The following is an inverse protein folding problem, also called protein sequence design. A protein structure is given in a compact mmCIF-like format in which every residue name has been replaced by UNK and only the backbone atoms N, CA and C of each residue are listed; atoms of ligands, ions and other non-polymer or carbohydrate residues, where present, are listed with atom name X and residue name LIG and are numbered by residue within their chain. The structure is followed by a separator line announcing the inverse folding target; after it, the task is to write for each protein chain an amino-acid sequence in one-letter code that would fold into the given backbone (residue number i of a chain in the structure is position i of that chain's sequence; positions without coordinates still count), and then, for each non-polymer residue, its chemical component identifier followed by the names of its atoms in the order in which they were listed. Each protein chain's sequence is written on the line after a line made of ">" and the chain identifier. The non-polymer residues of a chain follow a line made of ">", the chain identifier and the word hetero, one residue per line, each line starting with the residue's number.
data_IF_890564257764
#
_entry.id   IF_890564257764
#
_cell.length_a   1.000
_cell.length_b   1.000
_cell.length_c   1.000
_cell.angle_alpha   90.00
_cell.angle_beta   90.00
_cell.angle_gamma   90.00
#
_symmetry.space_group_name_H-M   'P 1'
#
loop_
_entity.id
_entity.type
_entity.pdbx_description
1 polymer ?
#
# COMPACT_ATOMS: atom_id res chain seq x y z
N UNK A 1 64.98 76.52 -38.64
CA UNK A 1 64.66 75.33 -38.10
C UNK A 1 63.02 75.29 -38.01
N UNK A 2 61.84 74.71 -38.34
CA UNK A 2 61.86 73.72 -39.44
C UNK A 2 60.46 73.44 -39.73
N UNK A 3 60.22 72.25 -40.52
CA UNK A 3 58.67 71.81 -40.96
C UNK A 3 57.60 72.51 -41.03
N UNK A 4 56.79 72.48 -42.02
CA UNK A 4 56.45 71.44 -43.00
C UNK A 4 55.12 72.11 -44.24
N UNK A 5 55.64 72.17 -45.80
CA UNK A 5 54.81 72.12 -46.46
C UNK A 5 55.14 70.97 -47.36
N UNK A 6 53.99 69.92 -46.78
CA UNK A 6 54.04 68.48 -47.33
C UNK A 6 52.93 68.95 -48.51
N UNK A 7 53.70 69.19 -49.41
CA UNK A 7 52.95 69.21 -51.47
C UNK A 7 53.25 67.60 -52.01
N UNK A 8 52.06 66.58 -51.82
CA UNK A 8 52.48 65.56 -51.88
C UNK A 8 51.73 65.81 -53.36
N UNK A 9 52.53 65.81 -54.32
CA UNK A 9 52.71 66.03 -55.60
C UNK A 9 52.83 64.77 -55.92
N UNK A 10 51.71 64.47 -56.55
CA UNK A 10 51.44 63.23 -57.28
C UNK A 10 52.50 63.19 -58.70
N UNK A 11 52.95 61.95 -59.11
CA UNK A 11 54.19 61.83 -60.50
C UNK A 11 53.58 62.53 -61.17
N UNK A 12 52.51 63.38 -61.84
CA UNK A 12 51.96 63.96 -63.04
C UNK A 12 51.54 65.37 -63.02
N UNK A 13 52.84 65.94 -63.98
CA UNK A 13 52.57 67.13 -64.40
C UNK A 13 51.29 67.63 -64.96
N UNK A 14 50.41 67.56 -64.45
CA UNK A 14 49.03 67.95 -64.95
C UNK A 14 47.89 68.95 -64.31
N UNK A 15 47.99 70.48 -64.34
CA UNK A 15 47.27 71.09 -63.48
C UNK A 15 46.35 71.06 -63.70
N UNK A 16 45.53 70.41 -62.07
CA UNK A 16 44.21 70.64 -61.36
C UNK A 16 43.30 71.77 -61.97
N UNK A 17 42.49 71.40 -63.25
CA UNK A 17 41.40 72.03 -63.54
C UNK A 17 40.37 72.28 -62.88
N UNK A 18 39.97 73.41 -62.52
CA UNK A 18 39.04 73.54 -61.25
C UNK A 18 37.35 73.68 -62.01
N UNK A 19 37.63 73.73 -63.37
CA UNK A 19 35.97 73.77 -63.96
C UNK A 19 35.71 71.70 -64.80
N UNK A 20 36.34 70.67 -64.03
CA UNK A 20 35.68 69.77 -64.50
C UNK A 20 34.89 69.17 -63.44
N UNK A 21 33.55 69.45 -63.80
CA UNK A 21 32.29 69.06 -62.43
C UNK A 21 32.80 67.44 -62.23
N UNK A 22 32.85 66.55 -61.16
CA UNK A 22 32.92 65.31 -60.93
C UNK A 22 31.80 64.57 -61.66
N UNK A 23 32.11 63.75 -62.58
CA UNK A 23 30.48 63.52 -62.70
C UNK A 23 29.96 62.44 -61.53
N UNK A 24 28.70 63.09 -61.43
CA UNK A 24 27.93 62.05 -59.54
C UNK A 24 27.74 60.78 -60.03
N UNK A 25 28.14 59.90 -61.16
CA UNK A 25 27.36 58.71 -61.27
C UNK A 25 28.94 57.86 -61.55
N UNK A 26 29.99 58.94 -61.76
CA UNK A 26 31.43 57.78 -62.35
C UNK A 26 32.43 58.22 -61.26
N UNK A 27 32.94 57.68 -60.44
CA UNK A 27 34.20 58.43 -59.75
C UNK A 27 35.64 58.51 -60.54
N UNK A 28 36.72 58.91 -59.78
CA UNK A 28 37.56 59.04 -60.65
C UNK A 28 38.73 57.70 -60.70
N UNK A 29 38.82 57.03 -61.96
CA UNK A 29 39.55 55.73 -62.56
C UNK A 29 40.28 55.36 -61.32
N UNK A 30 41.32 56.09 -60.97
CA UNK A 30 42.34 55.37 -59.66
C UNK A 30 41.48 55.65 -58.12
N UNK A 31 40.27 55.98 -57.89
CA UNK A 31 39.24 55.94 -56.81
C UNK A 31 38.39 54.59 -56.79
N UNK A 32 38.43 54.31 -57.99
CA UNK A 32 38.02 53.03 -58.40
C UNK A 32 38.51 51.54 -58.75
N UNK A 33 39.79 51.76 -58.77
CA UNK A 33 40.87 50.68 -58.85
C UNK A 33 41.12 50.63 -57.70
N UNK A 34 41.77 51.50 -56.80
CA UNK A 34 42.57 51.31 -55.48
C UNK A 34 41.13 50.66 -54.52
N UNK A 35 39.67 51.48 -54.52
CA UNK A 35 38.97 51.32 -53.94
C UNK A 35 38.29 49.99 -54.13
N UNK A 36 38.02 49.11 -55.55
CA UNK A 36 37.90 47.45 -55.90
C UNK A 36 38.74 46.70 -54.97
N UNK A 37 40.46 46.91 -55.06
CA UNK A 37 41.17 46.39 -54.71
C UNK A 37 41.29 46.10 -53.47
N UNK A 38 40.68 47.23 -52.38
CA UNK A 38 40.47 47.58 -51.17
C UNK A 38 39.28 46.32 -50.49
N UNK A 39 38.44 46.52 -51.23
CA UNK A 39 37.14 45.78 -51.25
C UNK A 39 37.28 44.48 -51.41
N UNK A 40 38.51 43.60 -52.42
CA UNK A 40 38.33 42.69 -52.70
C UNK A 40 39.45 41.78 -51.36
N UNK A 41 40.31 42.58 -50.98
CA UNK A 41 41.31 42.28 -49.77
C UNK A 41 40.12 42.34 -48.66
N UNK A 42 39.01 42.84 -48.18
CA UNK A 42 38.55 43.00 -47.31
C UNK A 42 37.62 41.92 -47.36
N UNK A 43 37.02 41.61 -48.12
CA UNK A 43 36.12 40.29 -48.92
C UNK A 43 36.91 38.82 -48.84
N UNK A 44 38.51 38.86 -49.53
CA UNK A 44 38.96 37.54 -48.66
C UNK A 44 38.86 37.62 -47.79
N UNK A 45 39.41 38.60 -47.34
CA UNK A 45 39.58 38.05 -45.53
C UNK A 45 38.34 37.34 -44.73
N UNK A 46 37.42 38.45 -44.86
CA UNK A 46 36.24 37.81 -44.56
C UNK A 46 35.62 36.43 -44.84
N UNK A 47 35.43 36.40 -46.35
CA UNK A 47 35.23 35.01 -46.60
C UNK A 47 36.24 34.33 -46.07
N UNK A 48 38.04 34.32 -46.06
CA UNK A 48 38.36 32.86 -45.56
C UNK A 48 38.25 32.85 -43.65
N UNK A 49 37.73 33.74 -42.98
CA UNK A 49 37.51 33.41 -41.74
C UNK A 49 36.41 33.77 -41.63
N UNK A 50 35.57 34.85 -41.55
CA UNK A 50 33.87 34.65 -42.00
C UNK A 50 33.00 33.09 -42.19
N UNK A 51 33.56 32.59 -43.01
CA UNK A 51 32.84 31.43 -44.00
C UNK A 51 32.97 29.91 -42.87
N UNK A 52 34.26 30.08 -42.48
CA UNK A 52 34.19 28.65 -41.28
C UNK A 52 33.54 28.74 -39.86
N UNK A 53 33.47 30.05 -39.74
CA UNK A 53 32.22 30.37 -38.45
C UNK A 53 31.36 30.59 -38.73
N UNK A 54 30.70 30.97 -39.76
CA UNK A 54 29.34 30.64 -39.97
C UNK A 54 28.99 29.05 -40.28
N UNK A 55 29.53 28.12 -40.66
CA UNK A 55 29.55 27.02 -40.95
C UNK A 55 29.81 25.91 -39.65
N UNK A 56 30.54 26.29 -38.67
CA UNK A 56 30.33 25.75 -37.87
C UNK A 56 29.50 26.45 -36.55
N UNK A 57 28.77 27.65 -36.56
CA UNK A 57 27.48 27.57 -35.98
C UNK A 57 26.27 27.11 -36.40
N UNK A 58 25.99 26.91 -37.39
CA UNK A 58 25.21 26.50 -38.12
C UNK A 58 24.96 24.66 -38.07
N UNK A 59 26.29 24.26 -38.02
CA UNK A 59 26.33 22.93 -37.74
C UNK A 59 25.99 22.99 -36.39
N UNK A 60 26.47 23.26 -35.43
CA UNK A 60 26.15 23.49 -34.03
C UNK A 60 25.18 23.69 -33.60
N UNK A 61 24.29 24.33 -34.60
CA UNK A 61 22.96 24.21 -33.98
C UNK A 61 22.44 23.36 -34.53
N UNK A 62 22.12 22.56 -35.63
CA UNK A 62 22.02 21.79 -36.10
C UNK A 62 22.21 20.58 -35.25
N UNK A 63 23.57 20.12 -34.68
CA UNK A 63 23.99 19.29 -33.60
C UNK A 63 22.73 19.57 -32.38
N UNK A 64 22.85 20.76 -32.07
CA UNK A 64 22.01 20.57 -30.99
C UNK A 64 20.24 20.58 -30.97
N UNK A 65 19.99 20.26 -32.09
CA UNK A 65 18.54 20.21 -32.58
C UNK A 65 18.75 18.88 -32.43
N UNK A 66 19.04 18.28 -32.91
CA UNK A 66 19.10 16.59 -33.27
C UNK A 66 19.25 15.79 -31.96
N UNK A 67 20.63 16.35 -31.12
CA UNK A 67 20.51 15.94 -29.84
C UNK A 67 19.52 15.89 -28.83
N UNK A 68 18.82 17.35 -28.54
CA UNK A 68 17.50 17.44 -28.49
C UNK A 68 16.43 17.08 -28.66
N UNK A 69 16.14 16.75 -30.18
CA UNK A 69 14.98 15.62 -30.45
C UNK A 69 15.51 14.06 -29.79
N UNK A 70 16.37 13.55 -30.32
CA UNK A 70 16.73 11.89 -30.05
C UNK A 70 16.28 12.04 -28.68
N UNK A 71 17.09 13.12 -27.75
CA UNK A 71 16.76 12.92 -26.08
C UNK A 71 15.06 12.81 -25.24
N UNK A 72 14.53 13.75 -26.50
CA UNK A 72 13.13 14.14 -26.58
C UNK A 72 12.70 12.75 -27.01
N UNK A 73 12.97 12.19 -27.90
CA UNK A 73 12.34 11.12 -28.24
C UNK A 73 12.45 9.74 -27.14
N UNK A 74 13.61 9.33 -26.82
CA UNK A 74 14.50 8.93 -25.61
C UNK A 74 13.52 8.83 -24.91
N UNK A 75 13.59 9.67 -24.11
CA UNK A 75 13.01 10.50 -23.20
C UNK A 75 11.29 10.01 -23.43
N UNK A 76 10.28 10.01 -24.36
CA UNK A 76 9.27 9.98 -24.45
C UNK A 76 8.98 8.18 -24.35
N UNK A 77 10.17 7.62 -25.16
CA UNK A 77 9.90 6.09 -25.33
C UNK A 77 10.09 5.15 -23.44
N UNK A 78 10.97 6.13 -22.88
CA UNK A 78 11.41 5.78 -21.11
C UNK A 78 10.01 6.29 -20.29
N UNK A 79 9.31 6.94 -20.86
CA UNK A 79 7.98 7.71 -20.24
C UNK A 79 7.21 6.52 -20.17
N UNK A 80 6.89 6.36 -21.52
CA UNK A 80 5.96 5.45 -22.23
C UNK A 80 6.39 3.64 -21.94
N UNK A 81 7.36 3.44 -21.40
CA UNK A 81 7.76 2.10 -21.20
C UNK A 81 7.99 1.88 -19.52
N UNK A 82 8.13 3.23 -18.45
CA UNK A 82 7.62 2.87 -17.41
C UNK A 82 5.74 3.24 -16.97
N UNK A 83 5.62 4.00 -17.72
CA UNK A 83 3.81 3.89 -17.57
C UNK A 83 3.04 2.33 -18.25
N UNK A 84 3.74 1.77 -19.04
CA UNK A 84 3.19 0.43 -19.22
C UNK A 84 3.58 -0.53 -18.07
N UNK A 85 5.38 -0.55 -17.58
CA UNK A 85 4.52 -1.68 -16.42
C UNK A 85 4.15 -0.84 -15.08
N UNK A 86 3.84 0.37 -15.04
CA UNK A 86 3.18 0.70 -13.55
C UNK A 86 1.62 0.17 -14.00
N UNK A 87 1.46 0.08 -15.45
CA UNK A 87 -0.26 -0.25 -15.29
C UNK A 87 -0.23 -2.11 -15.18
N UNK A 88 1.37 -2.49 -15.89
CA UNK A 88 1.19 -3.89 -15.52
C UNK A 88 0.86 -4.44 -14.06
N UNK A 89 1.87 -3.47 -13.08
CA UNK A 89 2.33 -3.77 -12.00
C UNK A 89 0.85 -3.43 -10.87
N UNK A 90 0.36 -2.76 -11.39
CA UNK A 90 -1.35 -2.32 -10.90
C UNK A 90 -2.07 -3.51 -11.11
N UNK A 91 -2.11 -3.80 -12.17
CA UNK A 91 -3.08 -4.80 -12.59
C UNK A 91 -2.77 -6.50 -12.32
N UNK A 92 -1.22 -6.47 -11.76
CA UNK A 92 -0.70 -7.89 -10.75
C UNK A 92 -1.25 -7.27 -9.52
N UNK A 93 -1.13 -6.48 -9.24
CA UNK A 93 -1.37 -6.09 -7.72
C UNK A 93 -3.45 -6.43 -7.14
N UNK A 94 -4.06 -5.47 -8.52
CA UNK A 94 -5.38 -6.11 -7.76
C UNK A 94 -5.72 -7.58 -8.22
N UNK A 95 -5.08 -8.28 -9.22
CA UNK A 95 -5.39 -9.76 -9.48
C UNK A 95 -4.87 -10.52 -8.04
N UNK A 96 -3.78 -9.99 -7.77
CA UNK A 96 -3.47 -10.63 -6.21
C UNK A 96 -3.98 -10.29 -4.80
N UNK A 97 -4.96 -9.13 -5.17
CA UNK A 97 -6.01 -8.59 -3.82
C UNK A 97 -7.18 -9.63 -4.04
N UNK A 98 -7.36 -9.25 -5.33
CA UNK A 98 -8.87 -10.54 -5.58
C UNK A 98 -8.48 -11.69 -5.03
N UNK A 99 -7.17 -12.28 -5.25
CA UNK A 99 -7.19 -13.63 -5.06
C UNK A 99 -7.08 -14.17 -3.75
N UNK A 100 -6.55 -12.60 -2.50
CA UNK A 100 -6.62 -13.02 -1.12
C UNK A 100 -7.90 -13.02 -0.70
N UNK A 101 -8.72 -11.76 -1.10
CA UNK A 101 -10.02 -11.99 -0.92
C UNK A 101 -10.88 -13.20 -1.37
N UNK A 102 -10.37 -13.70 -2.19
CA UNK A 102 -11.38 -15.63 -2.50
C UNK A 102 -10.82 -16.12 -1.31
N UNK A 103 -9.36 -16.36 -0.86
CA UNK A 103 -8.70 -17.03 -0.02
C UNK A 103 -8.99 -16.88 1.13
N UNK A 104 -9.02 -15.67 2.00
CA UNK A 104 -9.79 -14.83 2.77
C UNK A 104 -11.04 -15.30 3.51
N UNK A 105 -11.89 -15.25 2.30
CA UNK A 105 -13.70 -15.68 2.36
C UNK A 105 -13.97 -17.30 2.68
N UNK A 106 -13.32 -18.02 1.81
CA UNK A 106 -12.54 -19.40 2.10
C UNK A 106 -12.26 -19.59 3.37
N UNK A 107 -10.97 -19.38 4.25
CA UNK A 107 -11.01 -19.42 5.04
C UNK A 107 -11.47 -18.86 6.11
N UNK A 108 -12.58 -17.74 6.02
CA UNK A 108 -13.65 -17.38 7.16
C UNK A 108 -14.82 -18.34 7.28
N UNK A 109 -15.60 -19.03 5.71
CA UNK A 109 -16.32 -20.09 5.55
C UNK A 109 -15.75 -21.46 6.98
N UNK A 110 -14.63 -21.93 6.56
CA UNK A 110 -13.80 -23.01 6.99
C UNK A 110 -14.14 -23.15 8.38
N UNK A 111 -13.41 -21.70 9.15
CA UNK A 111 -13.64 -21.11 10.41
C UNK A 111 -14.82 -21.04 10.83
N UNK A 112 -15.83 -20.79 10.02
CA UNK A 112 -17.11 -20.74 10.76
C UNK A 112 -17.83 -22.04 10.84
N UNK A 113 -17.29 -22.59 9.59
CA UNK A 113 -17.97 -24.44 9.81
C UNK A 113 -17.20 -25.04 11.02
N UNK A 114 -15.99 -24.69 10.94
CA UNK A 114 -15.02 -25.67 12.11
C UNK A 114 -15.52 -24.95 13.64
N UNK A 115 -15.62 -24.08 13.55
CA UNK A 115 -16.71 -23.74 14.81
C UNK A 115 -17.67 -23.69 15.43
N UNK A 116 -18.92 -24.23 14.03
CA UNK A 116 -19.86 -24.68 14.75
C UNK A 116 -19.90 -25.65 14.80
N UNK A 117 -19.22 -27.04 14.09
CA UNK A 117 -19.02 -28.49 14.58
C UNK A 117 -18.89 -28.63 15.88
N UNK A 118 -17.40 -27.64 16.29
CA UNK A 118 -17.10 -27.50 17.87
C UNK A 118 -17.89 -27.34 18.79
N UNK A 119 -18.82 -26.05 18.60
CA UNK A 119 -20.09 -25.03 19.51
C UNK A 119 -20.64 -26.61 19.65
N UNK A 120 -21.48 -27.60 18.57
CA UNK A 120 -22.55 -28.59 18.55
C UNK A 120 -21.72 -29.67 19.72
N UNK A 121 -20.33 -29.80 19.29
CA UNK A 121 -19.83 -30.88 20.18
C UNK A 121 -19.71 -30.61 21.52
N UNK A 122 -19.22 -29.39 22.00
CA UNK A 122 -19.36 -28.77 23.51
C UNK A 122 -20.70 -28.84 23.80
N UNK A 123 -21.72 -28.43 22.79
CA UNK A 123 -22.58 -28.15 24.01
C UNK A 123 -23.22 -29.93 24.21
N UNK A 124 -23.59 -30.50 23.45
CA UNK A 124 -23.72 -31.77 23.78
C UNK A 124 -23.02 -32.85 24.75
N UNK A 125 -21.73 -32.50 25.07
CA UNK A 125 -20.92 -32.92 26.12
C UNK A 125 -21.51 -32.33 27.16
N UNK A 126 -21.73 -31.45 27.23
CA UNK A 126 -22.74 -30.05 28.37
C UNK A 126 -23.64 -30.83 28.88
N UNK A 127 -24.94 -30.85 27.87
CA UNK A 127 -25.78 -31.28 28.16
C UNK A 127 -25.81 -32.66 28.78
N UNK A 128 -24.67 -33.89 27.99
CA UNK A 128 -24.57 -34.96 28.83
C UNK A 128 -24.31 -34.62 29.96
N UNK A 129 -23.09 -33.94 30.55
CA UNK A 129 -22.62 -33.35 31.68
C UNK A 129 -23.67 -33.07 32.91
N UNK A 130 -24.32 -31.95 32.37
CA UNK A 130 -25.53 -31.47 33.20
C UNK A 130 -26.94 -32.71 33.40
N UNK A 131 -26.81 -33.85 32.77
CA UNK A 131 -27.98 -34.82 32.82
C UNK A 131 -27.59 -35.60 33.77
N UNK A 132 -26.07 -36.05 33.82
CA UNK A 132 -25.20 -36.58 34.86
C UNK A 132 -25.34 -35.96 36.58
N UNK A 133 -25.20 -34.78 36.32
CA UNK A 133 -25.32 -33.83 37.46
C UNK A 133 -26.67 -33.81 38.37
N UNK A 134 -27.54 -33.71 37.44
CA UNK A 134 -29.08 -33.70 37.76
C UNK A 134 -29.71 -35.55 38.38
N UNK A 135 -29.19 -36.09 37.84
CA UNK A 135 -29.29 -37.18 38.24
C UNK A 135 -28.81 -37.64 39.60
N UNK A 136 -27.47 -37.54 39.70
CA UNK A 136 -26.75 -37.44 40.99
C UNK A 136 -27.36 -36.70 42.35
N UNK A 137 -27.81 -35.17 41.77
CA UNK A 137 -28.91 -34.28 42.42
C UNK A 137 -29.72 -35.19 43.24
N UNK A 138 -30.47 -35.72 42.21
CA UNK A 138 -31.69 -36.15 42.34
C UNK A 138 -32.11 -37.54 43.07
N UNK A 139 -30.79 -38.62 43.17
CA UNK A 139 -30.39 -39.43 44.18
C UNK A 139 -30.12 -39.30 45.18
N UNK A 140 -29.09 -37.65 45.32
CA UNK A 140 -29.00 -37.88 47.11
C UNK A 140 -30.26 -36.86 47.64
N UNK A 141 -30.71 -35.90 47.26
CA UNK A 141 -32.25 -35.37 47.36
C UNK A 141 -33.59 -36.55 47.60
N UNK A 142 -32.94 -37.58 46.79
CA UNK A 142 -34.46 -39.16 47.47
C UNK A 142 -33.88 -39.51 48.59
N UNK A 143 -32.13 -39.60 48.75
CA UNK A 143 -32.15 -40.43 49.79
C UNK A 143 -32.16 -39.24 51.14
N UNK A 144 -31.51 -38.20 51.18
CA UNK A 144 -32.16 -37.15 51.87
C UNK A 144 -33.60 -36.75 52.78
N UNK A 145 -34.50 -36.88 51.63
CA UNK A 145 -35.84 -37.19 52.26
C UNK A 145 -36.48 -38.68 52.52
N UNK A 146 -35.64 -39.39 52.10
CA UNK A 146 -35.96 -40.86 53.08
C UNK A 146 -35.75 -40.76 54.30
N UNK A 147 -34.17 -40.35 54.42
CA UNK A 147 -34.03 -39.83 56.18
C UNK A 147 -34.75 -39.33 57.35
N UNK A 148 -35.44 -38.21 56.42
CA UNK A 148 -35.77 -36.94 57.38
C UNK A 148 -37.36 -38.09 57.74
N UNK A 149 -37.64 -38.68 56.51
CA UNK A 149 -39.38 -39.16 56.81
C UNK A 149 -38.72 -40.24 57.55
N UNK A 150 -38.19 -41.19 58.04
CA UNK A 150 -37.39 -42.14 59.01
C UNK A 150 -37.50 -41.83 60.20
N UNK A 151 -36.81 -40.26 60.07
CA UNK A 151 -36.45 -39.30 61.48
C UNK A 151 -37.68 -39.01 62.16
N UNK A 152 -38.60 -38.55 61.14
CA UNK A 152 -39.66 -37.83 61.93
C UNK A 152 -40.83 -38.99 61.87
N UNK A 153 -40.84 -40.24 61.47
CA UNK A 153 -41.32 -41.57 61.91
C UNK A 153 -41.12 -42.01 62.69
N UNK A 154 -40.14 -42.04 63.48
CA UNK A 154 -39.28 -42.22 64.41
C UNK A 154 -40.06 -41.39 66.10
N UNK A 155 -39.85 -39.92 65.66
CA UNK A 155 -40.20 -39.46 66.36
C UNK A 155 -42.12 -39.36 66.88
N UNK A 156 -42.38 -39.54 65.78
CA UNK A 156 -44.11 -39.98 66.05
C UNK A 156 -44.56 -40.85 66.65
N UNK A 157 -43.55 -42.47 66.27
CA UNK A 157 -43.62 -43.51 66.92
C UNK A 157 -43.56 -43.19 68.73
N UNK A 158 -42.03 -42.63 69.20
CA UNK A 158 -42.20 -42.29 70.06
C UNK A 158 -43.11 -41.92 70.78
N UNK A 159 -43.61 -40.92 70.40
CA UNK A 159 -44.95 -39.57 70.88
C UNK A 159 -45.87 -40.48 70.97
N UNK A 160 -46.24 -41.50 70.02
CA UNK A 160 -47.35 -42.30 70.49
C UNK A 160 -47.51 -42.85 71.31
N UNK A 161 -46.38 -43.74 71.50
CA UNK A 161 -45.81 -44.74 72.64
C UNK A 161 -45.74 -44.34 73.96
N UNK A 162 -44.79 -43.06 74.21
CA UNK A 162 -45.09 -42.22 75.41
C UNK A 162 -46.32 -41.41 75.83
N UNK A 163 -46.93 -41.53 74.76
CA UNK A 163 -48.46 -40.77 75.03
C UNK A 163 -49.80 -41.73 75.71
N UNK A 164 -49.58 -42.69 75.26
CA UNK A 164 -50.66 -43.81 76.22
C UNK A 164 -50.24 -44.36 77.00
N UNK A 165 -51.13 -44.56 78.30
CA UNK A 165 -51.08 -45.10 79.33
C UNK A 165 -51.21 -46.83 78.56
N UNK A 166 -50.50 -47.58 78.80
CA UNK A 166 -50.17 -48.83 78.59
C UNK A 166 -50.73 -49.74 79.71
N UNK A 167 -51.78 -50.35 79.19
CA UNK A 167 -52.76 -51.14 80.26
C UNK A 167 -51.85 -52.90 80.43
N UNK A 168 -52.32 -53.39 81.61
CA UNK A 168 -51.61 -54.58 81.86
C UNK A 168 -52.20 -55.83 80.73
N UNK A 169 -52.96 -55.70 80.05
CA UNK A 169 -52.89 -56.63 78.79
C UNK A 169 -52.01 -55.99 77.87
N UNK A 170 -51.83 -55.29 77.74
CA UNK A 170 -51.06 -55.01 76.36
C UNK A 170 -49.31 -55.21 76.74
N UNK A 171 -48.84 -55.09 78.23
CA UNK A 171 -47.90 -54.95 78.54
C UNK A 171 -47.66 -56.45 78.43
N UNK A 172 -49.14 -57.45 79.11
CA UNK A 172 -48.68 -58.91 79.53
C UNK A 172 -48.62 -59.67 77.73
N UNK A 173 -48.67 -58.86 76.81
CA UNK A 173 -49.13 -59.55 74.93
C UNK A 173 -47.48 -59.16 74.56
N UNK A 174 -47.04 -58.11 75.04
CA UNK A 174 -45.68 -57.70 74.64
C UNK A 174 -44.38 -58.56 75.33
N UNK A 175 -44.68 -59.27 76.22
CA UNK A 175 -43.45 -60.00 77.59
C UNK A 175 -43.83 -61.06 76.53
N UNK A 176 -44.80 -62.05 76.21
CA UNK A 176 -44.99 -63.17 75.76
C UNK A 176 -44.68 -63.22 74.67
N UNK A 177 -44.83 -62.00 72.96
CA UNK A 177 -44.62 -61.63 71.93
C UNK A 177 -43.08 -61.79 72.02
N UNK A 178 -42.16 -60.73 73.32
CA UNK A 178 -40.36 -60.96 73.19
C UNK A 178 -39.85 -62.78 73.77
N UNK A 179 -40.65 -62.82 74.68
CA UNK A 179 -40.12 -64.22 75.42
C UNK A 179 -40.44 -65.75 73.97
N UNK A 180 -41.58 -65.40 72.74
CA UNK A 180 -41.43 -66.14 71.93
C UNK A 180 -40.53 -66.17 70.82
N UNK A 181 -39.97 -64.69 70.56
CA UNK A 181 -39.43 -64.41 69.28
C UNK A 181 -37.45 -64.76 69.82
N UNK A 182 -37.12 -64.28 71.26
CA UNK A 182 -36.11 -64.99 71.98
C UNK A 182 -35.78 -66.24 71.81
N UNK A 183 -37.12 -67.25 72.03
CA UNK A 183 -37.03 -68.52 72.50
C UNK A 183 -37.24 -69.15 71.21
N UNK A 184 -37.77 -68.62 69.77
CA UNK A 184 -37.72 -69.04 68.49
C UNK A 184 -36.55 -68.84 67.87
N UNK A 185 -35.58 -67.66 68.45
CA UNK A 185 -33.93 -67.99 67.86
C UNK A 185 -33.02 -68.64 68.51
#
# INVERSE_FOLDING_TARGET
>A
MNQLAYGFVAADGELLDPARSPHWLWPEDAELIFGTISSLIVFAVLFKFGWPLFKKALEARTERIQSAMDESETKLAEAKTEAAEIRSAAGDIDAERQRRFAEADTEAESILAEGRARLDEEIEELRAAADSDIALIASRASGEIRGEISMLSRRAVDRAVSGQPLDDATQQELIESFISKVGAS
#
